data_IF_076118147494
#
_entry.id   IF_076118147494
#
_cell.length_a   1.000
_cell.length_b   1.000
_cell.length_c   1.000
_cell.angle_alpha   90.00
_cell.angle_beta   90.00
_cell.angle_gamma   90.00
#
_symmetry.space_group_name_H-M   'P 1'
#
loop_
_entity.id
_entity.type
_entity.pdbx_description
1 polymer ?
#
# COMPACT_ATOMS: atom_id res chain seq x y z
N UNK A 1 -13.04 2.65 -17.99
CA UNK A 1 -12.38 1.22 -18.48
C UNK A 1 -11.93 0.38 -17.02
N UNK A 2 -12.82 -0.87 -16.22
CA UNK A 2 -12.97 -0.81 -14.99
C UNK A 2 -12.04 -2.30 -15.44
N UNK A 3 -10.98 -2.38 -14.74
CA UNK A 3 -10.17 -3.58 -14.30
C UNK A 3 -10.96 -5.07 -14.11
N UNK A 4 -12.06 -4.50 -13.58
CA UNK A 4 -12.69 -5.80 -12.66
C UNK A 4 -13.91 -6.16 -13.83
N UNK A 5 -13.80 -5.99 -14.95
CA UNK A 5 -14.56 -6.02 -16.02
C UNK A 5 -13.60 -7.03 -17.12
N UNK A 6 -12.58 -7.01 -16.57
CA UNK A 6 -11.76 -7.89 -17.72
C UNK A 6 -11.65 -9.51 -18.10
N UNK A 7 -11.96 -10.13 -19.13
CA UNK A 7 -11.61 -11.06 -19.20
C UNK A 7 -10.36 -11.96 -19.00
N UNK A 8 -9.76 -11.48 -18.65
CA UNK A 8 -8.01 -11.58 -18.83
C UNK A 8 -7.86 -10.89 -17.39
N UNK A 9 -6.69 -11.93 -16.67
CA UNK A 9 -6.59 -11.22 -15.11
C UNK A 9 -5.35 -10.59 -15.39
N UNK A 10 -5.48 -9.08 -14.77
CA UNK A 10 -4.32 -8.03 -15.37
C UNK A 10 -3.19 -8.27 -14.75
N UNK A 11 -2.32 -7.88 -15.58
CA UNK A 11 -1.01 -7.92 -15.14
C UNK A 11 -0.28 -6.90 -14.22
N UNK A 12 0.49 -7.11 -12.99
CA UNK A 12 1.45 -6.34 -11.70
C UNK A 12 1.26 -5.03 -12.33
N UNK A 13 1.60 -4.44 -13.77
CA UNK A 13 1.54 -3.00 -14.14
C UNK A 13 0.09 -2.31 -14.25
N UNK A 14 -0.27 -3.34 -14.94
CA UNK A 14 -1.92 -2.63 -14.99
C UNK A 14 -2.48 -2.60 -13.69
N UNK A 15 -2.30 -3.44 -12.79
CA UNK A 15 -3.06 -3.30 -11.28
C UNK A 15 -2.13 -1.89 -10.74
N UNK A 16 -1.06 -1.95 -10.87
CA UNK A 16 -0.27 -0.73 -10.00
C UNK A 16 -0.66 1.14 -10.65
N UNK A 17 -0.74 0.74 -11.89
CA UNK A 17 -1.45 2.00 -12.88
C UNK A 17 -3.36 2.23 -12.15
N UNK A 18 -3.40 1.42 -11.84
CA UNK A 18 -4.88 1.32 -11.23
C UNK A 18 -5.00 1.70 -10.01
N UNK A 19 -4.19 0.98 -9.13
CA UNK A 19 -4.06 1.99 -7.48
C UNK A 19 -3.27 3.45 -7.93
N UNK A 20 -2.81 3.48 -8.43
CA UNK A 20 -2.25 4.87 -8.85
C UNK A 20 -3.63 5.62 -8.99
N UNK A 21 -4.12 5.64 -10.14
CA UNK A 21 -5.57 6.04 -10.53
C UNK A 21 -6.91 6.18 -9.49
N UNK A 22 -6.66 4.91 -8.29
CA UNK A 22 -8.00 4.82 -7.31
C UNK A 22 -7.49 5.69 -6.42
N UNK A 23 -5.87 6.26 -5.95
CA UNK A 23 -5.61 7.50 -5.33
C UNK A 23 -6.06 8.41 -5.23
N UNK A 24 -6.04 9.10 -6.78
CA UNK A 24 -6.51 10.23 -7.11
C UNK A 24 -7.85 10.50 -6.92
N UNK A 25 -9.01 9.26 -7.35
CA UNK A 25 -10.25 9.44 -7.39
C UNK A 25 -10.94 8.97 -5.92
N UNK A 26 -10.19 8.30 -4.49
CA UNK A 26 -10.61 7.96 -3.64
C UNK A 26 -11.41 6.55 -3.14
N UNK A 27 -11.54 5.84 -4.37
CA UNK A 27 -12.20 4.49 -4.31
C UNK A 27 -11.18 3.69 -3.73
N UNK A 28 -11.48 3.40 -2.38
CA UNK A 28 -10.57 2.40 -1.52
C UNK A 28 -11.32 1.27 -2.12
N UNK A 29 -12.43 0.49 -1.95
CA UNK A 29 -12.62 -0.85 -2.27
C UNK A 29 -11.89 -1.60 -3.71
N UNK A 30 -11.88 -0.54 -4.86
CA UNK A 30 -11.04 -1.04 -6.04
C UNK A 30 -9.66 -0.45 -5.69
N UNK A 31 -9.16 0.05 -4.63
CA UNK A 31 -7.71 0.11 -4.27
C UNK A 31 -7.46 -1.15 -3.82
N UNK A 32 -8.24 -1.93 -2.88
CA UNK A 32 -8.01 -3.00 -1.82
C UNK A 32 -8.32 -3.74 -2.82
N UNK A 33 -8.67 -4.41 -3.70
CA UNK A 33 -9.29 -5.47 -4.55
C UNK A 33 -7.52 -5.61 -5.07
N UNK A 34 -7.33 -4.27 -5.86
CA UNK A 34 -6.18 -4.41 -7.21
C UNK A 34 -5.04 -4.49 -5.97
N UNK A 35 -4.69 -4.12 -5.11
CA UNK A 35 -3.62 -4.27 -3.87
C UNK A 35 -3.65 -6.16 -3.71
N UNK A 36 -4.68 -6.46 -2.74
CA UNK A 36 -4.78 -7.90 -2.79
C UNK A 36 -4.00 -9.01 -3.72
N UNK A 37 -4.41 -8.44 -5.38
CA UNK A 37 -3.60 -9.45 -6.12
C UNK A 37 -2.18 -8.85 -6.58
N UNK A 38 -1.45 -7.68 -6.51
CA UNK A 38 -0.46 -7.27 -6.60
C UNK A 38 0.29 -8.01 -5.40
N UNK A 39 -0.12 -8.06 -3.88
CA UNK A 39 0.45 -8.65 -3.00
C UNK A 39 0.72 -10.68 -3.14
N UNK A 40 -0.44 -11.16 -4.13
CA UNK A 40 0.09 -11.76 -4.39
C UNK A 40 0.63 -12.63 -5.34
N UNK A 41 0.57 -11.44 -6.52
CA UNK A 41 1.47 -11.62 -7.46
C UNK A 41 3.03 -11.40 -7.07
N UNK A 42 3.08 -10.25 -6.80
CA UNK A 42 4.62 -9.65 -6.24
C UNK A 42 5.13 -9.25 -4.58
N UNK A 43 4.77 -10.43 -4.00
CA UNK A 43 4.76 -10.25 -1.99
C UNK A 43 5.99 -9.87 -2.20
N UNK A 44 7.34 -9.58 -3.02
CA UNK A 44 8.52 -9.09 -2.71
C UNK A 44 8.59 -7.73 -3.40
N UNK A 45 7.48 -7.54 -3.41
CA UNK A 45 7.77 -5.83 -4.18
C UNK A 45 7.46 -4.89 -3.08
N UNK A 46 8.24 -4.06 -1.92
CA UNK A 46 8.38 -2.90 -1.13
C UNK A 46 7.04 -2.05 -1.80
N UNK A 47 7.17 -1.73 -2.78
CA UNK A 47 6.43 -0.30 -3.81
C UNK A 47 5.05 -0.65 -3.25
N UNK A 48 4.70 -1.91 -3.45
CA UNK A 48 3.22 -1.98 -3.59
C UNK A 48 2.44 -2.10 -1.95
N UNK A 49 3.30 -2.59 -1.01
CA UNK A 49 2.94 -2.20 0.15
C UNK A 49 2.75 -0.72 0.24
N UNK A 50 4.04 -0.13 0.11
CA UNK A 50 4.45 1.62 0.27
C UNK A 50 3.13 2.28 -0.50
N UNK A 51 2.46 1.97 -1.77
CA UNK A 51 1.51 2.77 -2.12
C UNK A 51 0.21 2.68 -1.39
N UNK A 52 -0.16 1.34 -1.76
CA UNK A 52 -1.38 0.68 -0.16
C UNK A 52 -1.28 1.74 1.29
N UNK A 53 -0.30 1.67 1.51
CA UNK A 53 -0.18 2.20 3.20
C UNK A 53 -0.28 3.56 2.91
N UNK A 54 0.24 4.38 1.77
CA UNK A 54 0.11 5.62 1.84
C UNK A 54 -1.29 5.92 1.85
N UNK A 55 -2.10 5.54 0.32
CA UNK A 55 -3.62 5.37 -0.06
C UNK A 55 -4.42 5.48 1.64
N UNK A 56 -3.81 4.36 1.98
CA UNK A 56 -4.61 4.24 3.91
C UNK A 56 -4.33 5.57 4.57
N UNK A 57 -3.14 6.01 4.56
CA UNK A 57 -2.79 7.13 5.20
C UNK A 57 -3.33 8.36 5.27
N UNK A 58 -3.91 8.56 3.61
CA UNK A 58 -4.69 9.84 2.97
C UNK A 58 -5.58 9.55 3.37
N UNK A 59 -6.56 8.64 3.99
CA UNK A 59 -7.66 8.67 4.36
C UNK A 59 -8.03 8.19 5.72
N UNK A 60 -6.82 8.59 6.95
CA UNK A 60 -6.47 8.41 7.90
C UNK A 60 -7.07 6.95 8.49
N UNK A 61 -6.92 5.75 7.99
CA UNK A 61 -7.15 4.51 8.33
C UNK A 61 -6.08 3.86 8.81
N UNK A 62 -5.23 5.17 10.24
CA UNK A 62 -3.99 4.13 10.78
C UNK A 62 -3.98 2.33 10.86
N UNK A 63 -5.07 2.27 11.41
CA UNK A 63 -4.67 0.58 12.07
C UNK A 63 -4.29 -0.18 10.44
N UNK A 64 -4.74 -0.05 9.24
CA UNK A 64 -4.61 -0.35 7.94
C UNK A 64 -3.09 -0.32 7.61
N UNK A 65 -2.97 1.05 8.05
CA UNK A 65 -1.64 1.88 7.59
C UNK A 65 -0.11 0.72 8.42
N UNK A 66 -0.49 0.49 9.49
CA UNK A 66 0.07 -0.50 10.66
C UNK A 66 0.19 -2.01 10.08
N UNK A 67 -0.84 -2.04 9.70
CA UNK A 67 -1.42 -3.82 8.97
C UNK A 67 -0.08 -4.06 8.24
N UNK A 68 -0.35 -3.10 6.89
CA UNK A 68 0.50 -2.75 5.72
C UNK A 68 1.64 -2.75 5.70
N UNK A 69 2.32 -2.03 6.56
CA UNK A 69 3.82 -1.63 7.33
C UNK A 69 4.74 -3.25 7.55
N UNK A 70 3.53 -3.75 8.25
CA UNK A 70 3.83 -5.08 9.15
C UNK A 70 4.42 -6.27 8.26
N UNK A 71 3.20 -6.54 7.10
CA UNK A 71 3.65 -7.32 5.97
C UNK A 71 4.65 -7.24 5.41
N UNK A 72 4.86 -5.47 5.09
CA UNK A 72 6.18 -5.29 4.03
C UNK A 72 7.31 -5.52 4.76
N UNK A 73 7.27 -5.61 5.82
CA UNK A 73 8.59 -5.75 6.73
C UNK A 73 9.05 -7.48 6.61
N UNK A 74 7.60 -8.57 6.67
CA UNK A 74 8.15 -9.73 6.48
C UNK A 74 8.17 -10.30 4.76
N UNK A 75 8.20 -9.49 3.94
CA UNK A 75 8.30 -9.46 2.63
C UNK A 75 9.53 -9.16 1.96
N UNK A 76 10.23 -8.12 2.80
CA UNK A 76 11.57 -8.11 2.22
C UNK A 76 12.74 -8.48 3.37
N UNK A 77 12.68 -9.00 3.78
CA UNK A 77 13.93 -9.86 4.87
C UNK A 77 14.89 -10.30 4.16
N UNK A 78 15.17 -10.04 2.68
CA UNK A 78 16.22 -10.07 1.73
C UNK A 78 17.58 -8.78 1.59
N UNK A 79 16.71 -7.62 1.96
CA UNK A 79 17.24 -6.65 1.66
C UNK A 79 18.16 -5.97 2.89
N UNK A 80 19.47 -5.48 2.81
CA UNK A 80 20.44 -5.51 4.03
C UNK A 80 19.82 -3.79 4.55
N UNK A 81 18.83 -2.87 3.85
CA UNK A 81 19.05 -2.10 4.69
C UNK A 81 17.26 -1.59 4.98
N UNK A 82 16.55 -2.67 4.84
CA UNK A 82 15.08 -2.74 4.75
C UNK A 82 14.98 -2.33 6.69
N UNK A 83 15.55 -3.07 7.27
CA UNK A 83 15.22 -2.48 8.91
C UNK A 83 15.32 -1.05 9.17
N UNK A 84 16.49 -0.36 8.98
CA UNK A 84 16.50 1.38 8.63
C UNK A 84 15.30 1.75 7.99
N UNK A 85 15.01 1.64 6.84
CA UNK A 85 14.17 2.38 6.18
C UNK A 85 12.73 2.17 6.58
N UNK A 86 12.23 0.81 6.65
CA UNK A 86 11.15 1.01 7.39
C UNK A 86 11.13 1.29 9.23
N UNK A 87 11.75 1.28 9.90
CA UNK A 87 12.28 1.95 11.49
C UNK A 87 11.77 3.54 10.79
N UNK A 88 12.22 4.26 10.19
CA UNK A 88 11.95 5.81 9.83
C UNK A 88 10.50 6.13 9.46
N UNK A 89 10.01 4.53 8.52
CA UNK A 89 9.02 4.98 8.26
C UNK A 89 8.01 4.74 9.50
N UNK A 90 8.18 3.67 10.19
CA UNK A 90 7.26 3.85 11.32
C UNK A 90 7.91 5.13 12.22
N UNK A 91 8.60 5.22 12.38
CA UNK A 91 8.83 7.28 12.88
C UNK A 91 7.68 8.10 12.53
N UNK A 92 8.05 8.18 11.00
CA UNK A 92 7.23 8.78 10.50
C UNK A 92 5.14 8.68 10.43
N UNK A 93 5.08 7.47 10.62
CA UNK A 93 3.52 7.07 10.72
C UNK A 93 3.27 7.31 12.59
N UNK A 94 3.92 7.50 13.68
CA UNK A 94 3.53 7.89 14.77
C UNK A 94 3.17 9.94 14.58
N UNK A 95 4.38 10.24 13.97
CA UNK A 95 4.27 11.72 13.90
C UNK A 95 2.96 12.60 12.67
N UNK A 96 2.62 10.93 11.81
CA UNK A 96 1.50 11.54 10.93
C UNK A 96 0.30 11.39 11.91
N UNK A 97 0.02 9.97 12.64
CA UNK A 97 -1.15 9.89 13.60
C UNK A 97 -1.01 11.08 14.57
N UNK A 98 -0.13 11.05 15.44
CA UNK A 98 0.03 12.17 16.04
C UNK A 98 -0.69 14.10 15.79
N UNK A 99 -0.12 14.40 14.40
CA UNK A 99 -0.20 14.98 13.79
C UNK A 99 -2.10 15.34 12.96
N UNK A 100 -2.40 14.37 13.23
CA UNK A 100 -4.08 14.07 13.01
C UNK A 100 -5.02 14.07 13.51
N UNK A 101 -3.95 14.15 15.22
CA UNK A 101 -5.11 14.03 16.15
C UNK A 101 -5.63 15.57 16.77
N UNK A 102 -4.80 16.36 16.09
CA UNK A 102 -4.71 17.43 16.43
C UNK A 102 -5.54 18.80 15.27
N UNK A 103 -6.29 17.98 14.32
CA UNK A 103 -6.44 18.67 12.93
C UNK A 103 -8.35 18.41 12.92
#
# INVERSE_FOLDING_TARGET
>A
MALTSMPIEPDPSALGAFMGACKVHGNLELTKWAAEKLFALEPNKPVNYTLMSNIYSSQGHWGDVSRVRKMMRHSDESHPQAPEVYAMLGLLLRLMKEKSLYL
#
